data_IF_365595679209
#
_entry.id   IF_365595679209
#
_cell.length_a   1.000
_cell.length_b   1.000
_cell.length_c   1.000
_cell.angle_alpha   90.00
_cell.angle_beta   90.00
_cell.angle_gamma   90.00
#
_symmetry.space_group_name_H-M   'P 1'
#
loop_
_entity.id
_entity.type
_entity.pdbx_description
1 polymer ?
#
# COMPACT_ATOMS: atom_id res chain seq x y z
N UNK A 1 -19.47 0.95 -7.33
CA UNK A 1 -17.87 1.71 -6.64
C UNK A 1 -18.13 3.02 -5.86
N UNK A 2 -18.57 3.96 -6.65
CA UNK A 2 -18.21 5.47 -6.08
C UNK A 2 -18.87 5.71 -4.63
N UNK A 3 -19.81 5.43 -4.12
CA UNK A 3 -20.16 5.29 -2.81
C UNK A 3 -19.62 4.58 -2.03
N UNK A 4 -18.84 3.39 -2.32
CA UNK A 4 -17.72 2.21 -1.52
C UNK A 4 -17.01 2.93 -1.15
N UNK A 5 -16.15 3.71 -2.77
CA UNK A 5 -14.55 4.60 -2.59
C UNK A 5 -15.03 5.67 -1.37
N UNK A 6 -16.57 6.71 -1.55
CA UNK A 6 -16.58 7.47 -0.39
C UNK A 6 -16.16 6.97 1.38
N UNK A 7 -17.48 6.09 1.25
CA UNK A 7 -17.19 5.48 2.47
C UNK A 7 -15.73 5.01 2.85
N UNK A 8 -15.29 4.35 2.30
CA UNK A 8 -13.89 3.59 2.59
C UNK A 8 -12.57 4.69 2.68
N UNK A 9 -12.61 5.36 1.95
CA UNK A 9 -12.20 6.91 2.09
C UNK A 9 -11.94 7.77 3.26
N UNK A 10 -13.38 7.97 3.51
CA UNK A 10 -13.62 8.39 4.73
C UNK A 10 -13.39 7.87 5.84
N UNK A 11 -13.57 6.33 6.31
CA UNK A 11 -13.21 5.45 7.32
C UNK A 11 -11.17 5.95 7.29
N UNK A 12 -10.50 5.68 5.95
CA UNK A 12 -9.57 5.71 6.37
C UNK A 12 -9.21 7.07 6.94
N UNK A 13 -9.22 8.34 6.19
CA UNK A 13 -9.17 9.52 6.76
C UNK A 13 -9.19 9.46 8.75
N UNK A 14 -10.50 9.03 9.18
CA UNK A 14 -10.32 8.87 10.17
C UNK A 14 -9.19 7.71 11.11
N UNK A 15 -8.52 7.21 10.51
CA UNK A 15 -7.02 6.15 11.16
C UNK A 15 -6.10 7.35 11.35
N UNK A 16 -6.02 7.13 12.84
CA UNK A 16 -4.74 8.35 13.28
C UNK A 16 -3.40 7.41 12.64
N UNK A 17 -2.05 8.14 12.83
CA UNK A 17 -0.75 7.37 12.23
C UNK A 17 -0.25 6.08 13.51
N UNK A 18 -0.84 6.55 14.63
CA UNK A 18 -0.74 5.42 15.83
C UNK A 18 -1.25 4.04 15.44
N UNK A 19 -2.51 4.16 15.08
CA UNK A 19 -3.01 3.12 14.46
C UNK A 19 -2.75 2.47 13.21
N UNK A 20 -2.67 3.15 12.47
CA UNK A 20 -2.07 2.68 10.69
C UNK A 20 -0.40 1.98 11.41
N UNK A 21 0.00 2.64 12.28
CA UNK A 21 2.02 1.72 12.80
C UNK A 21 1.53 0.36 13.63
N UNK A 22 0.67 0.18 14.49
CA UNK A 22 -0.10 -0.15 15.32
C UNK A 22 -0.50 -1.73 14.47
N UNK A 23 -1.23 -1.21 13.36
CA UNK A 23 -1.92 -2.10 12.56
C UNK A 23 -0.83 -2.68 11.77
N UNK A 24 0.11 -2.35 11.28
CA UNK A 24 1.55 -2.96 10.23
C UNK A 24 2.54 -3.75 11.42
N UNK A 25 2.45 -3.41 12.43
CA UNK A 25 3.59 -4.24 13.54
C UNK A 25 2.76 -5.40 13.53
N UNK A 26 1.51 -5.47 14.33
CA UNK A 26 1.02 -6.34 14.34
C UNK A 26 0.71 -7.76 13.35
N UNK A 27 0.26 -7.07 12.10
CA UNK A 27 0.64 -7.98 10.89
C UNK A 27 1.44 -8.49 10.56
N UNK A 28 2.24 -8.15 10.75
CA UNK A 28 3.97 -8.14 10.39
C UNK A 28 4.39 -9.16 11.33
N UNK A 29 4.28 -8.65 12.68
CA UNK A 29 4.49 -10.28 13.81
C UNK A 29 3.80 -11.60 13.64
N UNK A 30 2.45 -11.28 13.19
CA UNK A 30 1.63 -12.35 12.89
C UNK A 30 2.50 -12.93 11.35
N UNK A 31 2.93 -12.79 10.42
CA UNK A 31 3.37 -12.81 9.87
C UNK A 31 4.78 -13.84 10.15
N UNK A 32 5.75 -12.84 10.90
CA UNK A 32 6.71 -13.59 11.61
C UNK A 32 6.40 -15.18 12.18
N UNK A 33 5.16 -15.06 13.06
CA UNK A 33 4.90 -16.04 14.03
C UNK A 33 4.83 -17.18 13.12
N UNK A 34 4.44 -16.95 12.20
CA UNK A 34 4.27 -17.97 10.78
C UNK A 34 5.04 -18.39 9.83
N UNK A 35 6.29 -17.81 10.35
CA UNK A 35 7.62 -18.51 9.67
C UNK A 35 7.53 -17.81 8.16
N UNK A 36 6.52 -16.29 8.16
CA UNK A 36 6.86 -15.55 6.96
C UNK A 36 8.13 -14.93 6.80
N UNK A 37 8.70 -14.66 5.67
CA UNK A 37 10.34 -13.82 6.06
C UNK A 37 10.03 -12.34 5.09
N UNK A 38 9.13 -12.60 4.08
CA UNK A 38 8.62 -11.45 3.62
C UNK A 38 6.91 -11.66 2.77
N UNK A 39 6.58 -10.34 2.51
CA UNK A 39 5.19 -10.53 1.76
C UNK A 39 5.28 -9.54 1.10
N UNK A 40 4.19 -9.74 -0.15
CA UNK A 40 4.38 -7.87 -0.91
C UNK A 40 2.71 -7.28 -0.50
N UNK A 41 2.93 -6.13 -0.50
CA UNK A 41 1.39 -5.14 -0.27
C UNK A 41 1.54 -4.32 -1.61
N UNK A 42 -0.48 -4.68 -2.15
CA UNK A 42 -0.42 -3.63 -3.05
C UNK A 42 -1.26 -2.36 -2.52
N UNK A 43 -0.76 -1.38 -3.00
CA UNK A 43 -1.49 0.08 -2.52
C UNK A 43 -1.56 1.18 -3.98
N UNK A 44 -2.16 1.91 -3.60
CA UNK A 44 -2.84 3.28 -4.92
C UNK A 44 -3.39 4.16 -4.38
N UNK A 45 -3.88 5.24 -4.92
CA UNK A 45 -4.48 6.16 -4.57
C UNK A 45 -5.86 6.47 -3.93
N UNK A 46 -6.71 5.27 -4.60
CA UNK A 46 -7.51 4.99 -3.65
C UNK A 46 -7.71 3.63 -3.13
N UNK A 47 -6.80 3.10 -3.43
CA UNK A 47 -6.60 1.60 -2.28
C UNK A 47 -6.02 2.16 -0.86
N UNK A 48 -4.39 2.88 -0.89
CA UNK A 48 -3.92 3.35 0.59
C UNK A 48 -3.80 5.01 0.88
N UNK A 49 -3.84 5.34 -0.56
CA UNK A 49 -3.23 6.36 -0.74
C UNK A 49 -1.48 6.54 -0.45
N UNK A 50 -0.79 7.56 -0.63
CA UNK A 50 1.14 7.60 -0.53
C UNK A 50 1.41 7.51 1.00
N UNK A 51 0.52 8.50 1.73
CA UNK A 51 1.13 8.54 3.26
C UNK A 51 1.40 6.97 3.61
N UNK A 52 0.12 6.11 3.40
CA UNK A 52 -0.03 4.89 4.29
C UNK A 52 0.96 3.99 3.58
N UNK A 53 0.96 4.18 2.19
CA UNK A 53 2.30 3.32 1.75
C UNK A 53 3.63 3.26 2.22
N UNK A 54 4.15 5.02 2.10
CA UNK A 54 5.36 5.29 2.03
C UNK A 54 5.46 4.59 4.09
N UNK A 55 4.64 5.07 4.59
CA UNK A 55 4.91 4.47 6.19
C UNK A 55 5.01 3.05 6.25
N UNK A 56 4.23 2.10 5.22
CA UNK A 56 4.50 0.57 5.16
C UNK A 56 5.69 0.70 4.56
N UNK A 57 6.15 0.86 3.48
CA UNK A 57 7.67 0.40 3.15
C UNK A 57 8.71 1.19 4.22
N UNK A 58 8.65 2.21 4.76
CA UNK A 58 9.35 2.07 6.33
C UNK A 58 9.54 1.79 7.28
N UNK A 59 8.07 1.02 7.66
CA UNK A 59 8.04 0.32 8.75
C UNK A 59 9.86 -0.89 9.16
N UNK A 60 10.01 -0.51 9.86
CA UNK A 60 11.28 -1.43 10.59
C UNK A 60 10.88 -2.89 11.17
N UNK A 61 11.25 -3.94 10.26
CA UNK A 61 10.71 -5.27 10.67
C UNK A 61 11.46 -5.95 9.95
N UNK A 62 11.42 -7.51 10.38
CA UNK A 62 12.38 -8.36 10.06
C UNK A 62 11.57 -8.83 8.94
N UNK A 63 10.72 -8.99 9.09
CA UNK A 63 9.94 -9.60 7.43
C UNK A 63 9.83 -8.60 7.09
N UNK A 64 10.38 -8.89 5.32
CA UNK A 64 10.45 -8.03 4.43
C UNK A 64 9.12 -7.34 3.36
N UNK A 65 8.90 -6.11 3.71
CA UNK A 65 7.53 -5.67 3.05
C UNK A 65 8.14 -5.49 1.44
N UNK A 66 7.37 -5.97 0.45
CA UNK A 66 7.33 -5.38 -1.09
C UNK A 66 6.52 -4.54 -1.04
N UNK A 67 6.65 -3.14 -1.86
CA UNK A 67 5.42 -2.59 -2.00
C UNK A 67 5.30 -2.14 -3.52
N UNK A 68 3.20 -2.37 -4.18
CA UNK A 68 3.51 -2.84 -5.61
C UNK A 68 2.38 -1.75 -5.65
N UNK A 69 2.94 -0.59 -6.56
CA UNK A 69 2.15 0.70 -6.94
C UNK A 69 1.14 0.32 -7.83
N UNK A 70 -0.35 0.68 -7.25
CA UNK A 70 -1.66 0.74 -8.76
C UNK A 70 -2.17 1.84 -9.40
N UNK A 71 -1.43 2.20 -9.94
CA UNK A 71 -1.39 3.52 -10.60
C UNK A 71 -0.86 3.37 -12.31
N UNK A 72 -2.05 3.69 -13.21
CA UNK A 72 -1.60 3.22 -14.23
C UNK A 72 -1.02 4.59 -14.64
N UNK A 73 0.30 3.68 -15.77
CA UNK A 73 0.94 4.56 -16.67
C UNK A 73 0.97 4.27 -18.15
N UNK A 74 1.31 5.48 -18.60
CA UNK A 74 0.91 5.07 -20.70
C UNK A 74 2.04 5.25 -21.21
N UNK A 75 3.04 5.28 -20.38
CA UNK A 75 4.87 5.53 -21.38
C UNK A 75 5.49 5.05 -20.12
N UNK A 76 6.79 4.61 -20.18
CA UNK A 76 8.08 4.08 -19.64
C UNK A 76 8.23 5.26 -18.46
N UNK A 77 8.73 6.82 -19.10
CA UNK A 77 8.78 7.83 -18.50
C UNK A 77 7.77 7.95 -17.03
N UNK A 78 6.33 8.20 -17.00
CA UNK A 78 5.59 8.28 -16.25
C UNK A 78 5.91 6.89 -15.80
N UNK A 79 6.12 5.52 -15.82
CA UNK A 79 6.06 4.34 -15.00
C UNK A 79 6.92 4.90 -13.66
N UNK A 80 8.74 5.50 -14.48
CA UNK A 80 10.09 5.69 -13.57
C UNK A 80 9.53 6.59 -12.68
N UNK A 81 8.97 7.60 -13.39
CA UNK A 81 8.25 8.96 -12.30
C UNK A 81 7.81 8.24 -10.96
N UNK A 82 6.76 7.38 -11.23
CA UNK A 82 6.13 6.85 -10.26
C UNK A 82 7.08 5.84 -9.12
N UNK A 83 7.74 5.27 -10.07
CA UNK A 83 8.19 4.29 -9.03
C UNK A 83 9.19 5.27 -8.01
N UNK A 84 10.05 6.30 -8.38
CA UNK A 84 10.47 7.59 -7.95
C UNK A 84 9.78 7.95 -6.89
N UNK A 85 8.54 8.62 -7.38
CA UNK A 85 7.70 9.07 -6.24
C UNK A 85 7.25 8.29 -5.20
N UNK A 86 6.82 7.20 -5.01
CA UNK A 86 6.18 6.42 -4.26
C UNK A 86 7.38 5.90 -3.75
N UNK A 87 8.24 5.39 -3.67
CA UNK A 87 9.34 4.66 -3.59
C UNK A 87 8.78 3.11 -3.42
N UNK A 88 8.23 2.65 -4.49
CA UNK A 88 7.43 1.25 -4.87
C UNK A 88 8.36 0.25 -5.80
N UNK A 89 8.59 -0.73 -5.16
CA UNK A 89 9.26 -1.96 -5.59
C UNK A 89 9.11 -1.62 -7.24
N UNK A 90 7.45 -2.08 -7.57
CA UNK A 90 7.10 -2.24 -9.07
C UNK A 90 5.42 -1.58 -8.97
N UNK A 91 5.53 -1.58 -10.41
CA UNK A 91 4.03 -0.90 -10.83
C UNK A 91 3.06 -2.45 -10.93
N UNK A 92 2.56 -2.40 -10.43
CA UNK A 92 1.02 -3.56 -10.28
C UNK A 92 0.01 -4.01 -9.13
N UNK A 93 -0.12 -3.20 -8.61
CA UNK A 93 -1.55 -2.77 -7.53
C UNK A 93 -2.60 -2.48 -8.25
N UNK A 94 -3.52 -3.10 -7.75
CA UNK A 94 -5.01 -2.62 -8.28
C UNK A 94 -5.55 -1.38 -9.38
N UNK A 95 -6.10 -1.76 -9.82
CA UNK A 95 -6.07 -0.84 -10.74
C UNK A 95 -7.85 -0.61 -10.79
N UNK A 96 -8.32 -1.62 -10.09
CA UNK A 96 -10.14 -1.68 -10.18
C UNK A 96 -10.41 -1.80 -11.65
N UNK A 97 -9.80 -3.08 -12.68
CA UNK A 97 -10.68 -3.09 -13.74
C UNK A 97 -11.15 -4.17 -13.69
N UNK A 98 -12.32 -4.98 -13.07
CA UNK A 98 -12.57 -5.87 -12.53
C UNK A 98 -14.39 -4.92 -11.70
N UNK A 99 -13.55 -3.97 -11.23
CA UNK A 99 -14.90 -3.01 -10.77
C UNK A 99 -15.11 -3.59 -9.11
N UNK A 100 -14.27 -3.78 -8.43
CA UNK A 100 -13.99 -4.38 -7.13
C UNK A 100 -13.81 -2.95 -6.48
#
# INVERSE_FOLDING_TARGET
AAAHHAVRGAARRGLTAAQRARARLAALDDFAAHGYVACTSGAGPDISGLDDFTELLGTDHPVQVRGYWGQAARRGEEAAELLAETGADALGGDLFVDGS
#
